data_IF_512060380688
#
_entry.id   IF_512060380688
#
_cell.length_a   1.000
_cell.length_b   1.000
_cell.length_c   1.000
_cell.angle_alpha   90.00
_cell.angle_beta   90.00
_cell.angle_gamma   90.00
#
_symmetry.space_group_name_H-M   'P 1'
#
loop_
_entity.id
_entity.type
_entity.pdbx_description
1 polymer ?
#
# COMPACT_ATOMS: atom_id res chain seq x y z
N UNK A 1 7.61 6.42 8.92
CA UNK A 1 8.18 7.83 9.51
C UNK A 1 8.14 8.49 8.38
N UNK A 2 7.50 9.80 8.08
CA UNK A 2 7.57 10.37 6.69
C UNK A 2 8.73 11.07 6.66
N UNK A 3 9.02 11.19 5.60
CA UNK A 3 10.45 12.08 5.20
C UNK A 3 10.51 13.18 5.73
N UNK A 4 9.58 14.29 5.82
CA UNK A 4 9.41 15.50 6.50
C UNK A 4 9.38 15.27 7.59
N UNK A 5 8.61 14.22 8.41
CA UNK A 5 8.57 14.38 9.50
C UNK A 5 10.01 13.57 10.32
N UNK A 6 10.75 13.47 9.85
CA UNK A 6 12.61 12.85 9.86
C UNK A 6 13.02 14.05 10.05
N UNK A 7 12.73 15.21 9.71
CA UNK A 7 13.49 16.57 9.51
C UNK A 7 14.71 16.17 8.30
N UNK A 8 14.31 15.61 7.14
CA UNK A 8 14.71 15.81 6.32
C UNK A 8 14.56 16.97 5.52
N UNK A 9 15.43 17.72 4.51
CA UNK A 9 14.74 19.08 3.56
C UNK A 9 14.47 18.34 1.97
N UNK A 10 13.16 18.47 2.16
CA UNK A 10 12.28 17.38 1.63
C UNK A 10 11.82 17.95 0.37
N UNK A 11 11.49 17.90 -0.95
CA UNK A 11 10.80 18.72 -2.38
C UNK A 11 9.70 17.38 -2.89
N UNK A 12 8.68 18.01 -2.90
CA UNK A 12 7.50 17.88 -3.71
C UNK A 12 7.56 18.29 -5.08
N UNK A 13 8.03 17.26 -5.89
CA UNK A 13 7.80 17.80 -7.79
C UNK A 13 6.97 17.22 -8.26
N UNK A 14 6.08 17.81 -9.29
CA UNK A 14 5.08 17.69 -9.60
C UNK A 14 4.16 18.12 -11.06
N UNK A 15 4.36 17.34 -12.07
CA UNK A 15 3.95 18.28 -13.60
C UNK A 15 2.68 18.96 -12.99
N UNK A 16 1.57 18.18 -12.15
CA UNK A 16 -0.08 18.55 -11.90
C UNK A 16 -0.20 18.93 -10.66
N UNK A 17 -0.79 20.27 -10.36
CA UNK A 17 -1.39 20.20 -9.01
C UNK A 17 -1.61 18.83 -7.92
N UNK A 18 -1.19 18.91 -7.10
CA UNK A 18 -1.07 17.47 -6.11
C UNK A 18 -2.75 16.81 -6.37
N UNK A 19 -3.78 17.14 -6.12
CA UNK A 19 -4.94 16.96 -6.00
C UNK A 19 -5.81 16.87 -7.57
N UNK A 20 -4.78 16.39 -8.86
CA UNK A 20 -5.15 16.45 -10.18
C UNK A 20 -4.40 15.09 -10.23
N UNK A 21 -3.73 14.57 -9.68
CA UNK A 21 -3.07 13.17 -9.76
C UNK A 21 -4.15 12.54 -10.38
N UNK A 22 -3.84 11.12 -10.65
CA UNK A 22 -4.57 9.67 -11.36
C UNK A 22 -5.16 8.99 -9.63
N UNK A 23 -4.43 9.56 -8.68
CA UNK A 23 -5.02 8.41 -7.46
C UNK A 23 -6.48 9.48 -7.52
N UNK A 24 -6.67 10.34 -7.60
CA UNK A 24 -8.09 11.21 -7.50
C UNK A 24 -8.81 10.07 -8.25
N UNK A 25 -8.95 9.64 -9.62
CA UNK A 25 -9.91 8.90 -10.10
C UNK A 25 -10.10 7.88 -9.45
N UNK A 26 -9.76 7.18 -8.65
CA UNK A 26 -9.90 6.12 -7.67
C UNK A 26 -11.22 5.97 -6.76
N UNK A 27 -12.03 5.40 -7.24
CA UNK A 27 -13.33 4.69 -6.85
C UNK A 27 -13.72 4.06 -5.94
N UNK A 28 -12.66 3.06 -5.79
CA UNK A 28 -12.77 1.68 -4.92
C UNK A 28 -12.42 2.06 -3.55
N UNK A 29 -11.68 1.28 -3.19
CA UNK A 29 -11.31 1.60 -1.90
C UNK A 29 -9.78 0.92 -1.34
N UNK A 30 -9.79 1.00 -0.18
CA UNK A 30 -7.57 0.18 0.06
C UNK A 30 -7.85 -0.59 1.17
N UNK A 31 -7.95 -1.97 0.62
CA UNK A 31 -7.59 -3.08 1.06
C UNK A 31 -6.78 -3.73 2.65
N UNK A 32 -7.18 -3.63 3.71
CA UNK A 32 -6.23 -3.84 4.75
C UNK A 32 -7.07 -4.87 5.79
N UNK A 33 -5.89 -5.86 6.11
CA UNK A 33 -6.62 -6.45 7.16
C UNK A 33 -7.10 -5.89 8.79
N UNK A 34 -8.09 -5.41 8.76
CA UNK A 34 -8.63 -4.27 9.78
C UNK A 34 -9.33 -5.00 11.09
N UNK A 35 -9.67 -6.35 10.02
CA UNK A 35 -10.80 -6.82 11.62
C UNK A 35 -12.66 -6.41 11.52
N UNK A 36 -12.71 -5.24 10.76
CA UNK A 36 -13.89 -4.69 11.72
C UNK A 36 -15.34 -5.54 11.23
N UNK A 37 -15.26 -6.04 10.26
CA UNK A 37 -16.60 -6.78 9.71
C UNK A 37 -16.53 -8.32 10.02
N UNK A 38 -15.82 -9.01 9.66
CA UNK A 38 -15.43 -10.60 10.48
C UNK A 38 -13.83 -10.59 10.94
N UNK A 39 -13.82 -11.39 11.45
CA UNK A 39 -12.50 -11.90 11.89
C UNK A 39 -11.47 -11.86 10.67
N UNK A 40 -10.29 -11.50 10.50
CA UNK A 40 -9.24 -10.94 9.62
C UNK A 40 -7.87 -11.22 9.95
N UNK A 41 -6.89 -11.91 8.94
CA UNK A 41 -5.33 -12.30 9.20
C UNK A 41 -4.80 -11.86 7.94
N UNK A 42 -3.69 -10.57 8.20
CA UNK A 42 -2.82 -10.58 7.27
C UNK A 42 -2.51 -10.84 5.76
N UNK A 43 -1.96 -12.25 6.78
CA UNK A 43 -1.77 -13.61 5.46
C UNK A 43 -2.52 -13.96 5.03
N UNK A 44 -3.36 -13.79 5.53
CA UNK A 44 -4.64 -14.39 4.06
C UNK A 44 -4.78 -13.31 2.98
N UNK A 45 -4.65 -11.94 3.37
CA UNK A 45 -4.36 -10.87 2.41
C UNK A 45 -3.20 -11.19 1.73
N UNK A 46 -2.21 -11.22 2.40
CA UNK A 46 -0.75 -11.81 1.42
C UNK A 46 -1.01 -12.75 0.55
N UNK A 47 -1.82 -13.79 1.16
CA UNK A 47 -1.83 -15.41 0.34
C UNK A 47 -2.77 -14.96 -0.75
N UNK A 48 -3.87 -14.10 -1.21
CA UNK A 48 -5.25 -13.71 -2.15
C UNK A 48 -4.07 -13.00 -3.18
N UNK A 49 -3.18 -11.52 -2.66
CA UNK A 49 -2.26 -11.18 -3.82
C UNK A 49 -1.09 -11.66 -4.06
N UNK A 50 -0.50 -12.69 -3.22
CA UNK A 50 0.41 -13.59 -4.08
C UNK A 50 -0.43 -14.53 -5.24
N UNK A 51 -1.41 -15.32 -4.95
CA UNK A 51 -2.32 -15.85 -6.47
C UNK A 51 -2.98 -15.05 -6.80
N UNK A 52 -3.18 -13.66 -6.61
CA UNK A 52 -3.89 -13.36 -8.07
C UNK A 52 -2.87 -12.20 -8.74
N UNK A 53 -1.41 -12.63 -8.91
CA UNK A 53 -0.51 -12.38 -9.46
C UNK A 53 0.33 -13.19 -10.43
N UNK A 54 -0.43 -14.51 -10.29
CA UNK A 54 -0.41 -15.45 -11.07
C UNK A 54 1.12 -16.25 -10.44
N UNK A 55 1.33 -16.17 -9.27
CA UNK A 55 3.11 -16.50 -8.77
C UNK A 55 3.90 -15.68 -9.07
N UNK A 56 3.74 -14.34 -9.76
CA UNK A 56 4.74 -13.81 -10.52
C UNK A 56 5.31 -12.67 -9.56
N UNK A 57 4.67 -12.65 -8.94
CA UNK A 57 4.86 -11.07 -7.57
C UNK A 57 6.11 -11.94 -6.58
N UNK A 58 7.26 -10.77 -6.41
CA UNK A 58 8.49 -11.44 -5.47
C UNK A 58 7.96 -11.05 -4.20
N UNK A 59 8.21 -12.29 -3.20
CA UNK A 59 7.52 -12.56 -1.96
C UNK A 59 7.75 -11.68 -0.58
N UNK A 60 8.94 -10.57 -1.40
CA UNK A 60 9.75 -9.80 -0.47
C UNK A 60 8.78 -8.65 -0.21
N UNK A 61 8.03 -8.21 -1.55
CA UNK A 61 7.19 -7.29 -1.68
C UNK A 61 6.13 -6.82 -0.26
N UNK A 62 5.59 -7.96 0.05
CA UNK A 62 4.32 -8.10 0.89
C UNK A 62 4.75 -8.47 2.22
N UNK A 63 6.33 -8.83 2.56
CA UNK A 63 6.58 -9.00 4.22
C UNK A 63 7.47 -8.34 4.28
N UNK A 64 6.81 -7.24 5.33
CA UNK A 64 7.65 -6.06 5.78
C UNK A 64 7.67 -6.80 7.26
N UNK A 65 7.64 -7.76 7.86
CA UNK A 65 7.80 -7.87 9.15
C UNK A 65 7.99 -9.01 9.65
N UNK A 66 9.11 -10.07 9.29
CA UNK A 66 9.96 -10.98 9.18
C UNK A 66 11.37 -10.70 9.38
N UNK A 67 11.88 -9.65 9.98
CA UNK A 67 13.24 -8.64 10.78
C UNK A 67 13.04 -7.99 11.51
#
# INVERSE_FOLDING_TARGET
MDLSASEFKTAVITKLFPTRSFTDAAQGDINAALGNMNHDDWRWHFYDTVKGTDWLLRSRCNLLYDT
#
